data_IF_622756876065
#
_entry.id   IF_622756876065
#
_cell.length_a   1.000
_cell.length_b   1.000
_cell.length_c   1.000
_cell.angle_alpha   90.00
_cell.angle_beta   90.00
_cell.angle_gamma   90.00
#
_symmetry.space_group_name_H-M   'P 1'
#
loop_
_entity.id
_entity.type
_entity.pdbx_description
1 polymer ?
#
# COMPACT_ATOMS: atom_id res chain seq x y z
N UNK A 1 -8.26 -14.09 11.48
CA UNK A 1 -7.57 -13.58 11.01
C UNK A 1 -7.62 -13.36 9.80
N UNK A 2 -7.30 -12.06 9.13
CA UNK A 2 -7.43 -11.19 7.72
C UNK A 2 -6.51 -10.99 7.01
N UNK A 3 -5.75 -11.83 6.15
CA UNK A 3 -4.27 -11.87 5.71
C UNK A 3 -4.84 -11.37 4.00
N UNK A 4 -3.63 -10.85 3.52
CA UNK A 4 -3.86 -10.12 2.52
C UNK A 4 -2.06 -10.14 2.11
N UNK A 5 -1.42 -11.17 1.60
CA UNK A 5 0.06 -11.15 1.59
C UNK A 5 0.80 -11.14 3.07
N UNK A 6 1.63 -10.17 3.58
CA UNK A 6 2.15 -9.68 4.67
C UNK A 6 1.29 -9.06 5.60
N UNK A 7 -0.33 -8.36 4.74
CA UNK A 7 -0.79 -7.67 5.89
C UNK A 7 -1.43 -8.70 6.59
N UNK A 8 -1.64 -8.40 7.98
CA UNK A 8 -2.49 -9.46 8.79
C UNK A 8 -3.54 -8.21 9.57
N UNK A 9 -4.24 -9.04 10.08
CA UNK A 9 -5.31 -8.00 10.79
C UNK A 9 -6.20 -8.83 11.53
N UNK A 10 -5.77 -9.07 12.95
CA UNK A 10 -6.64 -9.34 14.20
C UNK A 10 -7.94 -8.99 14.29
N UNK A 11 -9.17 -10.07 14.45
CA UNK A 11 -10.22 -8.98 15.70
C UNK A 11 -10.96 -10.00 16.74
N UNK A 12 -10.69 -9.49 17.87
CA UNK A 12 -10.93 -9.72 19.15
C UNK A 12 -12.40 -9.15 19.76
N UNK A 13 -12.85 -10.03 20.19
CA UNK A 13 -14.53 -9.01 21.12
C UNK A 13 -14.17 -9.83 22.65
N UNK A 14 -12.57 -10.50 22.93
CA UNK A 14 -12.77 -11.02 24.10
C UNK A 14 -14.03 -12.19 24.39
N UNK A 15 -13.95 -12.41 23.26
CA UNK A 15 -15.05 -13.93 23.18
C UNK A 15 -16.54 -13.13 24.20
N UNK A 16 -17.26 -11.86 24.29
CA UNK A 16 -18.41 -11.54 24.58
C UNK A 16 -19.28 -11.41 23.36
N UNK A 17 -18.80 -11.70 22.05
CA UNK A 17 -19.40 -11.45 21.08
C UNK A 17 -18.81 -11.92 19.44
N UNK A 18 -19.22 -13.19 19.21
CA UNK A 18 -19.19 -14.16 18.07
C UNK A 18 -19.44 -13.13 17.04
N UNK A 19 -20.79 -12.93 17.09
CA UNK A 19 -21.48 -12.04 16.17
C UNK A 19 -20.94 -11.06 15.75
N UNK A 20 -20.37 -9.98 16.54
CA UNK A 20 -19.71 -8.93 16.41
C UNK A 20 -18.51 -9.20 15.81
N UNK A 21 -17.53 -9.89 16.22
CA UNK A 21 -16.77 -10.56 15.31
C UNK A 21 -16.75 -10.69 14.08
N UNK A 22 -17.61 -11.37 13.69
CA UNK A 22 -17.67 -12.18 12.49
C UNK A 22 -18.65 -11.38 11.75
N UNK A 23 -19.30 -10.21 11.85
CA UNK A 23 -19.84 -8.90 11.56
C UNK A 23 -18.60 -7.37 11.40
N UNK A 24 -18.16 -7.57 11.82
CA UNK A 24 -16.57 -6.70 11.66
C UNK A 24 -15.59 -7.29 10.66
N UNK A 25 -15.65 -8.42 10.74
CA UNK A 25 -14.49 -9.08 9.69
C UNK A 25 -15.22 -9.02 8.04
N UNK A 26 -16.71 -9.22 7.93
CA UNK A 26 -17.21 -8.79 6.81
C UNK A 26 -16.68 -7.52 6.54
N UNK A 27 -17.05 -6.43 7.41
CA UNK A 27 -16.90 -4.85 6.61
C UNK A 27 -15.22 -4.87 6.56
N UNK A 28 -14.32 -5.41 7.09
CA UNK A 28 -12.77 -5.15 6.81
C UNK A 28 -12.32 -5.68 5.92
N UNK A 29 -13.05 -7.19 5.26
CA UNK A 29 -12.50 -8.07 4.13
C UNK A 29 -13.52 -7.05 2.70
N UNK A 30 -14.18 -6.20 3.27
CA UNK A 30 -14.56 -5.67 2.08
C UNK A 30 -14.08 -4.16 1.54
N UNK A 31 -13.66 -3.69 2.53
CA UNK A 31 -12.39 -2.51 2.40
C UNK A 31 -11.10 -3.18 2.14
N UNK A 32 -10.50 -3.90 2.96
CA UNK A 32 -8.68 -4.38 2.72
C UNK A 32 -9.47 -5.42 1.77
N UNK A 33 -8.97 -4.89 0.61
CA UNK A 33 -8.94 -5.62 -0.56
C UNK A 33 -7.63 -6.40 -1.00
N UNK A 34 -8.12 -7.64 -2.08
CA UNK A 34 -6.88 -8.58 -1.98
C UNK A 34 -5.22 -7.21 -2.56
N UNK A 35 -5.93 -6.47 -3.44
CA UNK A 35 -4.91 -5.71 -3.94
C UNK A 35 -3.73 -5.22 -2.38
N UNK A 36 -4.25 -4.90 -1.46
CA UNK A 36 -3.25 -4.50 -0.36
C UNK A 36 -2.09 -5.22 -0.43
N UNK A 37 -2.09 -6.60 -0.31
CA UNK A 37 -0.73 -7.52 -0.88
C UNK A 37 0.19 -7.13 -1.50
N UNK A 38 -0.45 -6.56 -3.11
CA UNK A 38 0.64 -6.25 -4.21
C UNK A 38 1.19 -4.66 -3.94
N UNK A 39 0.25 -4.17 -2.88
CA UNK A 39 0.02 -2.20 -2.88
C UNK A 39 1.89 -2.97 -1.68
N UNK A 40 1.50 -3.58 -0.82
CA UNK A 40 2.52 -3.70 0.09
C UNK A 40 3.76 -4.19 -0.61
N UNK A 41 3.80 -4.91 -1.54
CA UNK A 41 4.95 -5.41 -2.68
C UNK A 41 5.87 -4.22 -3.01
N UNK A 42 4.83 -3.62 -3.65
CA UNK A 42 5.32 -2.62 -4.11
C UNK A 42 5.62 -1.48 -3.36
N UNK A 43 5.19 -1.20 -2.27
CA UNK A 43 5.77 -0.14 -1.24
C UNK A 43 7.12 -0.73 -0.95
N UNK A 44 7.55 -1.58 -0.49
CA UNK A 44 8.53 -2.31 -0.35
C UNK A 44 9.88 -1.87 -1.37
N UNK A 45 9.19 -2.38 -2.36
CA UNK A 45 10.38 -2.35 -3.51
C UNK A 45 10.52 -0.67 -3.93
N UNK A 46 9.52 0.12 -3.77
CA UNK A 46 9.84 1.54 -3.90
C UNK A 46 10.53 2.10 -2.75
N UNK A 47 10.52 1.92 -1.56
CA UNK A 47 11.30 2.05 -0.04
C UNK A 47 12.80 1.65 -0.51
N UNK A 48 13.02 0.23 -1.26
CA UNK A 48 14.80 0.06 -0.73
C UNK A 48 15.13 0.52 -2.35
N UNK A 49 14.06 1.30 -3.44
CA UNK A 49 14.79 2.09 -4.53
C UNK A 49 15.12 3.47 -3.68
N UNK A 50 14.36 3.98 -3.30
CA UNK A 50 14.02 5.17 -2.78
C UNK A 50 15.87 5.63 -1.83
N UNK A 51 15.53 4.32 -1.03
CA UNK A 51 17.04 4.55 0.24
C UNK A 51 18.01 4.75 -0.62
N UNK A 52 18.47 4.25 -1.63
CA UNK A 52 19.44 4.61 -2.75
C UNK A 52 19.58 6.20 -3.28
N UNK A 53 18.63 6.62 -3.61
CA UNK A 53 18.75 7.90 -4.30
C UNK A 53 18.05 8.64 -3.57
N UNK A 54 17.56 8.84 -2.63
CA UNK A 54 17.21 10.04 -1.73
C UNK A 54 17.44 9.99 -0.23
N UNK A 55 18.38 10.80 0.41
CA UNK A 55 19.34 10.60 1.37
C UNK A 55 18.33 10.91 2.75
N UNK A 56 17.05 12.00 2.25
CA UNK A 56 16.48 12.43 3.94
C UNK A 56 14.81 10.95 3.63
N UNK A 57 14.68 10.77 4.90
CA UNK A 57 13.89 9.69 5.46
C UNK A 57 12.45 10.38 5.41
N UNK A 58 12.60 11.52 5.85
CA UNK A 58 11.19 12.27 5.63
C UNK A 58 10.43 12.55 3.87
N UNK A 59 11.43 13.00 2.90
CA UNK A 59 11.51 12.67 1.61
C UNK A 59 10.63 11.56 0.85
N UNK A 60 11.39 10.44 1.43
CA UNK A 60 11.04 8.99 0.80
C UNK A 60 9.73 9.12 1.69
N UNK A 61 9.48 9.08 2.55
CA UNK A 61 8.26 8.89 3.11
C UNK A 61 7.22 9.65 2.72
N UNK A 62 6.99 10.65 2.12
CA UNK A 62 6.30 11.49 1.61
C UNK A 62 6.37 10.94 0.27
N UNK A 63 6.88 10.49 -0.42
CA UNK A 63 6.99 9.74 -1.77
C UNK A 63 6.24 8.93 -1.88
N UNK A 64 6.11 7.93 -0.67
CA UNK A 64 5.49 6.60 -0.39
C UNK A 64 3.87 6.42 -0.22
N UNK A 65 4.01 8.00 0.57
CA UNK A 65 2.49 8.35 1.16
C UNK A 65 1.89 8.38 -0.25
N UNK A 66 2.54 9.49 -1.24
CA UNK A 66 1.59 9.82 -2.56
C UNK A 66 1.24 8.78 -3.61
N UNK A 67 1.95 7.60 -3.34
CA UNK A 67 1.89 6.39 -3.97
C UNK A 67 0.87 5.91 -3.35
N UNK A 68 0.76 5.46 -2.22
CA UNK A 68 -0.17 4.92 -1.44
C UNK A 68 -1.54 5.58 -1.69
N UNK A 69 -1.73 6.87 -1.54
CA UNK A 69 -3.08 7.55 -1.87
C UNK A 69 -3.52 7.61 -3.44
N UNK A 70 -3.09 6.89 -3.96
CA UNK A 70 -2.68 7.36 -5.68
C UNK A 70 -3.56 6.60 -6.00
N UNK A 71 -5.09 6.62 -6.24
CA UNK A 71 -6.21 6.02 -6.96
C UNK A 71 -6.10 5.44 -7.94
N UNK A 72 -5.30 5.89 -9.22
CA UNK A 72 -4.83 5.52 -10.60
C UNK A 72 -4.01 3.63 -10.33
N UNK A 73 -3.43 3.72 -9.37
CA UNK A 73 -1.90 2.88 -8.97
C UNK A 73 -2.93 1.56 -8.03
N UNK A 74 -3.72 2.11 -7.45
CA UNK A 74 -4.76 0.87 -6.46
C UNK A 74 -5.41 -0.31 -8.06
N UNK A 75 -5.80 1.24 -8.70
CA UNK A 75 -6.86 0.67 -10.02
C UNK A 75 -6.13 -0.25 -11.46
N UNK A 76 -4.26 0.33 -11.25
CA UNK A 76 -3.41 -0.73 -11.69
C UNK A 76 -3.25 -2.21 -11.03
N UNK A 77 -3.61 -1.82 -9.51
CA UNK A 77 -2.89 -3.29 -9.29
C UNK A 77 -3.99 -4.02 -9.51
N UNK A 78 -5.09 -3.79 -9.48
CA UNK A 78 -6.13 -4.73 -9.54
C UNK A 78 -5.97 -5.29 -11.46
N UNK A 79 -5.25 -4.83 -12.19
CA UNK A 79 -4.82 -5.56 -13.55
C UNK A 79 -3.85 -5.77 -13.34
N UNK A 80 -2.66 -5.55 -13.68
CA UNK A 80 -1.00 -5.60 -13.14
C UNK A 80 -0.25 -4.88 -12.49
N UNK A 81 0.03 -5.56 -11.58
CA UNK A 81 1.33 -4.92 -10.61
C UNK A 81 2.67 -4.54 -11.21
N UNK A 82 3.13 -5.15 -12.81
CA UNK A 82 3.72 -4.43 -13.61
C UNK A 82 3.64 -2.99 -14.26
N UNK A 83 1.85 -2.82 -14.36
CA UNK A 83 1.57 -1.48 -15.07
C UNK A 83 1.01 -0.85 -13.47
N UNK A 84 1.12 -0.98 -12.21
CA UNK A 84 0.82 0.05 -11.42
C UNK A 84 2.97 0.55 -11.12
N UNK A 85 3.53 -0.68 -10.81
CA UNK A 85 5.12 -0.48 -10.50
C UNK A 85 5.55 0.75 -11.95
N UNK A 86 5.25 0.55 -12.86
CA UNK A 86 5.31 1.58 -13.95
C UNK A 86 4.72 3.30 -13.37
N UNK A 87 3.79 3.28 -13.68
CA UNK A 87 3.08 4.15 -12.74
C UNK A 87 3.59 4.93 -11.70
N UNK A 88 4.02 3.97 -10.95
CA UNK A 88 4.43 4.69 -9.68
C UNK A 88 6.08 4.65 -9.57
N UNK A 89 6.91 4.51 -10.55
CA UNK A 89 7.75 4.79 -10.57
C UNK A 89 7.80 6.03 -11.88
N UNK A 90 7.40 5.92 -12.42
CA UNK A 90 7.26 7.69 -13.32
C UNK A 90 6.51 8.51 -12.05
N UNK A 91 5.75 8.96 -11.21
CA UNK A 91 5.63 9.26 -10.21
C UNK A 91 6.84 9.67 -9.72
N UNK A 92 7.64 9.03 -9.25
CA UNK A 92 8.59 9.11 -8.29
C UNK A 92 9.86 9.67 -8.84
N UNK A 93 10.06 9.22 -10.41
CA UNK A 93 11.16 10.24 -11.27
C UNK A 93 10.57 11.76 -11.28
N UNK A 94 8.86 12.05 -11.94
CA UNK A 94 8.74 13.18 -11.81
C UNK A 94 8.86 14.72 -10.40
N UNK A 95 8.48 13.38 -9.14
CA UNK A 95 8.46 14.14 -7.84
C UNK A 95 10.47 14.34 -7.84
N UNK A 96 10.97 13.74 -8.29
CA UNK A 96 12.51 14.26 -7.92
C UNK A 96 13.06 14.86 -8.59
N UNK A 97 12.73 14.75 -9.91
CA UNK A 97 13.09 16.03 -11.30
C UNK A 97 12.37 17.68 -10.65
N UNK A 98 11.41 17.56 -9.94
CA UNK A 98 10.62 18.43 -9.57
C UNK A 98 11.23 19.21 -8.15
N UNK A 99 11.63 18.29 -7.53
CA UNK A 99 12.50 18.82 -6.14
C UNK A 99 13.85 18.80 -6.54
N UNK A 100 14.55 18.62 -7.14
CA UNK A 100 15.89 19.37 -7.49
C UNK A 100 15.50 20.92 -8.30
N UNK A 101 14.55 21.50 -8.49
CA UNK A 101 14.69 22.61 -9.04
C UNK A 101 14.37 23.65 -8.05
#
# INVERSE_FOLDING_TARGET
>A
VIKRGDLTIGISTLGHSPAVSKYTRRQIEGVITPEYSDMIRLQDELRNYLKKHVGDQRERQKILWIILENEAIWNDLSESYEKAAERAYAIVSDYLENSSR
#
